data_IF_740491892698
#
_entry.id   IF_740491892698
#
_cell.length_a   1.000
_cell.length_b   1.000
_cell.length_c   1.000
_cell.angle_alpha   90.00
_cell.angle_beta   90.00
_cell.angle_gamma   90.00
#
_symmetry.space_group_name_H-M   'P 1'
#
loop_
_entity.id
_entity.type
_entity.pdbx_description
1 polymer ?
#
# COMPACT_ATOMS: atom_id res chain seq x y z
N UNK A 1 37.09 -35.03 -5.65
CA UNK A 1 36.64 -33.67 -6.05
C UNK A 1 36.81 -32.65 -7.32
N UNK A 2 35.54 -32.51 -7.29
CA UNK A 2 35.30 -32.01 -8.66
C UNK A 2 35.08 -30.66 -8.55
N UNK A 3 36.15 -29.65 -9.01
CA UNK A 3 35.80 -28.11 -8.73
C UNK A 3 34.45 -27.56 -9.19
N UNK A 4 33.50 -26.82 -8.20
CA UNK A 4 32.94 -25.68 -8.57
C UNK A 4 33.34 -24.46 -9.68
N UNK A 5 34.25 -24.61 -10.40
CA UNK A 5 34.61 -23.50 -10.92
C UNK A 5 34.30 -23.72 -12.07
N UNK A 6 33.97 -24.62 -12.94
CA UNK A 6 33.80 -24.93 -14.62
C UNK A 6 32.34 -24.41 -14.77
N UNK A 7 31.18 -23.92 -13.82
CA UNK A 7 30.06 -23.76 -14.41
C UNK A 7 30.12 -22.29 -14.51
N UNK A 8 30.70 -21.30 -14.42
CA UNK A 8 30.74 -20.02 -14.46
C UNK A 8 31.43 -19.42 -15.43
N UNK A 9 32.03 -20.38 -16.35
CA UNK A 9 32.58 -20.22 -17.70
C UNK A 9 31.70 -20.28 -18.89
N UNK A 10 30.69 -20.85 -18.81
CA UNK A 10 29.36 -20.86 -20.09
C UNK A 10 28.56 -20.22 -20.22
N UNK A 11 28.30 -19.31 -18.86
CA UNK A 11 27.10 -17.85 -19.14
C UNK A 11 27.73 -16.85 -19.47
N UNK A 12 28.41 -16.83 -20.39
CA UNK A 12 28.74 -15.73 -20.76
C UNK A 12 28.56 -15.05 -22.20
N UNK A 13 27.88 -15.95 -23.11
CA UNK A 13 27.46 -16.38 -24.46
C UNK A 13 26.05 -16.02 -24.53
N UNK A 14 25.18 -15.11 -23.43
CA UNK A 14 24.14 -14.89 -23.90
C UNK A 14 24.07 -13.50 -24.97
N UNK A 15 23.95 -14.01 -26.45
CA UNK A 15 23.41 -13.15 -27.37
C UNK A 15 22.90 -11.59 -26.97
N UNK A 16 23.47 -11.02 -27.02
CA UNK A 16 23.15 -9.05 -27.56
C UNK A 16 22.68 -9.61 -29.25
N UNK A 17 21.37 -10.22 -29.28
CA UNK A 17 20.26 -9.71 -29.96
C UNK A 17 19.73 -9.05 -30.08
N UNK A 18 19.89 -7.83 -30.50
CA UNK A 18 19.37 -6.65 -31.43
C UNK A 18 17.99 -6.70 -30.93
N UNK A 19 16.82 -5.86 -29.66
CA UNK A 19 15.95 -5.72 -29.65
C UNK A 19 15.32 -4.55 -30.42
N UNK A 20 15.60 -4.99 -31.60
CA UNK A 20 15.14 -3.66 -32.80
C UNK A 20 13.78 -3.90 -33.25
N UNK A 21 13.13 -3.69 -33.40
CA UNK A 21 11.52 -3.76 -33.94
C UNK A 21 10.26 -4.45 -33.47
N UNK A 22 10.41 -4.08 -32.33
CA UNK A 22 8.70 -4.69 -31.90
C UNK A 22 7.91 -3.66 -31.58
N UNK A 23 8.33 -2.18 -31.60
CA UNK A 23 8.01 -1.13 -31.20
C UNK A 23 7.00 -0.31 -32.31
N UNK A 24 7.20 -0.85 -33.64
CA UNK A 24 6.58 -0.73 -34.77
C UNK A 24 5.08 -0.37 -35.08
N UNK A 25 4.40 -1.17 -34.47
CA UNK A 25 2.83 -1.57 -34.51
C UNK A 25 2.25 -1.58 -33.40
N UNK A 26 2.75 -1.03 -32.26
CA UNK A 26 1.87 -0.56 -31.12
C UNK A 26 1.50 0.45 -31.25
N UNK A 27 0.19 0.94 -32.01
CA UNK A 27 -0.79 2.15 -31.67
C UNK A 27 -0.80 1.91 -30.19
N UNK A 28 -0.14 2.10 -29.36
CA UNK A 28 -0.08 2.74 -28.37
C UNK A 28 -1.59 3.95 -27.88
N UNK A 29 -2.74 3.15 -27.41
CA UNK A 29 -3.76 4.34 -27.40
C UNK A 29 -3.35 4.97 -25.76
N UNK A 30 -3.32 6.31 -25.87
CA UNK A 30 -3.11 7.02 -24.67
C UNK A 30 -3.75 6.33 -23.38
N UNK A 31 -3.10 6.62 -21.87
CA UNK A 31 -4.17 6.35 -20.78
C UNK A 31 -5.77 7.50 -21.02
N UNK A 32 -5.66 7.99 -21.82
CA UNK A 32 -6.47 9.28 -21.89
C UNK A 32 -7.36 9.25 -23.43
N UNK A 33 -6.86 8.15 -23.88
CA UNK A 33 -8.28 7.50 -25.12
C UNK A 33 -8.97 6.33 -24.48
N UNK A 34 -8.28 5.91 -23.52
CA UNK A 34 -8.71 4.52 -23.06
C UNK A 34 -9.75 5.02 -21.71
N UNK A 35 -9.55 6.16 -20.86
CA UNK A 35 -10.67 6.48 -19.99
C UNK A 35 -11.67 7.18 -20.94
N UNK A 36 -11.37 8.07 -22.06
CA UNK A 36 -12.61 8.56 -22.68
C UNK A 36 -13.67 7.72 -23.31
N UNK A 37 -12.69 6.46 -23.36
CA UNK A 37 -13.50 5.33 -24.31
C UNK A 37 -14.27 4.73 -23.61
N UNK A 38 -13.78 4.47 -22.33
CA UNK A 38 -14.69 3.79 -20.93
C UNK A 38 -15.58 4.75 -20.33
N UNK A 39 -15.33 6.16 -19.83
CA UNK A 39 -16.68 6.86 -19.95
C UNK A 39 -17.82 6.89 -21.11
N UNK A 40 -17.29 7.19 -22.26
CA UNK A 40 -18.24 7.63 -23.15
C UNK A 40 -19.16 6.18 -23.46
N UNK A 41 -18.74 4.73 -23.66
CA UNK A 41 -19.25 3.75 -23.84
C UNK A 41 -20.43 3.35 -22.60
N UNK A 42 -19.82 3.93 -21.26
CA UNK A 42 -20.46 4.20 -20.07
C UNK A 42 -21.78 4.75 -20.25
N UNK A 43 -21.49 6.44 -20.54
CA UNK A 43 -22.96 7.17 -21.56
C UNK A 43 -23.85 6.53 -21.98
N UNK A 44 -22.99 6.28 -23.66
CA UNK A 44 -23.81 5.91 -24.74
C UNK A 44 -24.70 3.93 -24.15
N UNK A 45 -24.56 3.32 -23.22
CA UNK A 45 -24.94 2.36 -22.90
C UNK A 45 -26.28 2.88 -21.69
N UNK A 46 -25.75 4.19 -21.31
CA UNK A 46 -26.87 4.76 -20.21
C UNK A 46 -28.22 5.46 -20.79
N UNK A 47 -28.00 5.76 -22.58
CA UNK A 47 -29.07 6.05 -22.60
C UNK A 47 -30.02 5.51 -23.49
N UNK A 48 -30.07 4.33 -23.81
CA UNK A 48 -30.82 3.04 -25.02
C UNK A 48 -31.82 2.58 -24.13
N UNK A 49 -32.13 2.33 -22.88
CA UNK A 49 -32.99 1.61 -22.56
C UNK A 49 -34.41 2.39 -21.82
N UNK A 50 -35.07 2.85 -22.34
CA UNK A 50 -36.12 2.67 -22.12
C UNK A 50 -37.37 2.76 -20.83
N UNK A 51 -38.06 3.65 -20.63
CA UNK A 51 -39.63 3.77 -19.47
C UNK A 51 -39.41 2.99 -18.47
N UNK A 52 -39.78 3.93 -17.64
CA UNK A 52 -40.71 3.75 -16.26
C UNK A 52 -39.77 3.39 -14.91
N UNK A 53 -39.19 4.02 -14.37
CA UNK A 53 -39.06 3.50 -12.96
C UNK A 53 -39.50 4.38 -11.93
N UNK A 54 -40.42 4.34 -11.18
CA UNK A 54 -40.83 5.07 -10.09
C UNK A 54 -39.69 4.98 -9.26
N UNK A 55 -38.54 6.13 -8.95
CA UNK A 55 -37.68 6.28 -8.03
C UNK A 55 -37.98 6.04 -6.58
N UNK A 56 -38.34 5.07 -5.92
CA UNK A 56 -37.87 4.72 -4.75
C UNK A 56 -36.57 4.14 -4.38
N UNK A 57 -35.69 4.70 -5.05
CA UNK A 57 -34.18 3.79 -4.67
C UNK A 57 -33.83 4.70 -3.91
N UNK A 58 -33.94 4.14 -2.34
CA UNK A 58 -33.16 4.82 -0.94
C UNK A 58 -31.60 5.04 -1.54
N UNK A 59 -31.13 6.23 -0.67
CA UNK A 59 -29.67 6.20 -0.96
C UNK A 59 -28.71 5.68 -0.09
N UNK A 60 -29.00 4.73 0.44
CA UNK A 60 -28.36 3.84 1.41
C UNK A 60 -27.15 2.92 0.82
N UNK A 61 -27.33 2.80 -0.23
CA UNK A 61 -26.29 1.35 -1.10
C UNK A 61 -25.11 2.38 -0.93
N UNK A 62 -25.18 3.14 -2.12
CA UNK A 62 -23.75 3.98 -1.99
C UNK A 62 -22.80 4.22 -0.95
N UNK A 63 -23.31 4.50 0.10
CA UNK A 63 -22.95 4.73 1.70
C UNK A 63 -22.64 3.59 2.05
N UNK A 64 -22.90 2.47 1.94
CA UNK A 64 -22.37 0.96 2.49
C UNK A 64 -20.95 0.49 1.88
N UNK A 65 -20.79 0.33 0.25
CA UNK A 65 -19.78 0.18 0.01
C UNK A 65 -18.85 0.53 -0.16
N UNK A 66 -18.88 2.33 -0.23
CA UNK A 66 -18.01 3.41 0.07
C UNK A 66 -17.37 3.28 1.61
N UNK A 67 -17.77 3.34 2.73
CA UNK A 67 -17.46 2.91 3.89
C UNK A 67 -16.58 1.77 3.82
N UNK A 68 -17.01 0.64 3.62
CA UNK A 68 -16.38 -0.82 3.50
C UNK A 68 -14.81 -0.47 2.49
N UNK A 69 -14.59 -0.09 1.54
CA UNK A 69 -13.42 0.08 0.61
C UNK A 69 -13.07 1.14 1.83
N UNK A 70 -13.26 2.49 2.26
CA UNK A 70 -12.60 3.11 3.37
C UNK A 70 -12.00 2.60 4.36
N UNK A 71 -13.08 1.75 5.28
CA UNK A 71 -11.88 0.59 6.15
C UNK A 71 -10.98 -0.39 5.74
N UNK A 72 -11.37 -0.45 4.52
CA UNK A 72 -10.37 -1.66 4.31
C UNK A 72 -8.75 -0.88 3.98
N UNK A 73 -9.25 0.23 3.59
CA UNK A 73 -7.75 1.07 3.00
C UNK A 73 -6.84 1.60 4.25
N UNK A 74 -7.75 2.00 5.46
CA UNK A 74 -7.86 2.41 6.14
C UNK A 74 -6.43 1.41 7.43
N UNK A 75 -7.31 0.41 7.23
CA UNK A 75 -6.62 -1.38 7.86
C UNK A 75 -5.75 -1.85 7.14
N UNK A 76 -5.52 -1.34 5.68
CA UNK A 76 -3.78 -1.44 5.18
C UNK A 76 -3.04 -0.52 5.56
N UNK A 77 -3.52 0.78 5.72
CA UNK A 77 -2.48 1.87 6.29
C UNK A 77 -1.74 1.39 7.89
N UNK A 78 -2.93 1.36 8.06
CA UNK A 78 -2.43 0.49 9.75
C UNK A 78 -1.29 -0.68 9.67
N UNK A 79 -2.07 -1.75 8.45
CA UNK A 79 -0.83 -2.43 9.23
C UNK A 79 0.26 -2.45 8.19
N UNK A 80 0.70 -1.53 7.20
CA UNK A 80 1.83 -1.32 6.86
C UNK A 80 2.51 -0.32 7.70
N UNK A 81 1.98 0.96 8.87
CA UNK A 81 2.43 1.08 9.69
C UNK A 81 3.22 0.52 10.84
N UNK A 82 2.53 -0.70 11.33
CA UNK A 82 3.10 -1.37 12.08
C UNK A 82 3.74 -2.44 11.63
N UNK A 83 3.89 -2.93 10.29
CA UNK A 83 4.90 -3.34 9.91
C UNK A 83 6.28 -2.48 9.59
N UNK A 84 6.04 -1.27 9.63
CA UNK A 84 7.08 -0.26 9.13
C UNK A 84 8.32 -0.33 10.91
N UNK A 85 6.98 -0.11 11.99
CA UNK A 85 7.16 -0.12 12.83
C UNK A 85 7.98 -1.47 13.35
N UNK A 86 7.74 -2.45 13.14
CA UNK A 86 8.34 -3.96 13.57
C UNK A 86 9.51 -3.93 13.08
N UNK A 87 9.73 -3.51 11.73
CA UNK A 87 11.20 -3.62 10.87
C UNK A 87 11.98 -2.64 11.75
N UNK A 88 11.60 -1.53 12.25
CA UNK A 88 12.64 -0.74 12.79
C UNK A 88 13.03 -1.29 14.39
N UNK A 89 12.74 -2.60 14.92
CA UNK A 89 12.76 -3.02 15.82
C UNK A 89 13.12 -4.38 15.82
N UNK A 90 13.21 -4.75 14.46
CA UNK A 90 13.75 -6.23 14.11
C UNK A 90 13.31 -6.92 14.50
N UNK A 91 11.99 -6.94 14.52
CA UNK A 91 10.93 -7.85 14.76
C UNK A 91 9.54 -8.31 13.82
N UNK A 92 9.23 -9.27 14.04
CA UNK A 92 7.85 -9.52 13.03
C UNK A 92 6.44 -9.05 12.81
N UNK A 93 5.93 -8.44 12.12
CA UNK A 93 4.96 -7.66 12.63
C UNK A 93 3.93 -8.21 13.61
N UNK A 94 3.86 -9.79 13.91
CA UNK A 94 2.57 -10.27 14.81
C UNK A 94 2.97 -10.15 15.89
N UNK A 95 4.40 -10.02 16.47
CA UNK A 95 4.83 -9.68 17.25
C UNK A 95 4.85 -8.04 17.90
N UNK A 96 5.25 -7.10 16.70
CA UNK A 96 4.63 -5.84 16.69
C UNK A 96 3.58 -5.54 17.32
N UNK A 97 2.71 -6.39 16.88
CA UNK A 97 1.23 -5.87 16.78
C UNK A 97 1.12 -6.15 18.38
N UNK A 98 1.15 -7.38 19.05
CA UNK A 98 1.15 -8.07 20.07
C UNK A 98 1.69 -6.85 21.43
N UNK A 99 2.23 -6.56 21.01
CA UNK A 99 3.78 -5.04 21.33
C UNK A 99 2.38 -4.05 21.85
N UNK A 100 2.16 -3.89 20.63
CA UNK A 100 2.05 -2.30 21.20
C UNK A 100 0.30 -2.74 21.81
N UNK A 101 -0.47 -4.03 21.44
CA UNK A 101 -1.67 -4.22 22.49
C UNK A 101 -1.11 -4.63 23.90
N UNK A 102 -0.05 -4.97 23.87
CA UNK A 102 0.48 -5.01 25.64
C UNK A 102 0.78 -3.51 26.29
N UNK A 103 0.90 -2.77 25.36
CA UNK A 103 1.27 -1.05 25.48
C UNK A 103 0.07 -0.83 25.70
N UNK A 104 -1.21 -1.23 25.65
CA UNK A 104 -2.30 -0.32 25.49
C UNK A 104 -2.87 0.59 24.47
N UNK A 105 -1.89 0.30 23.62
CA UNK A 105 -1.78 1.20 22.03
C UNK A 105 -2.39 0.87 21.24
N UNK A 106 -3.57 0.93 20.58
CA UNK A 106 -3.90 0.87 19.20
C UNK A 106 -3.15 1.26 17.85
N UNK A 107 -3.03 -0.05 17.11
CA UNK A 107 -2.46 0.39 16.20
C UNK A 107 -3.05 1.44 15.14
N UNK A 108 -4.55 1.90 15.19
CA UNK A 108 -4.68 2.82 14.51
C UNK A 108 -4.33 4.43 15.48
N UNK A 109 -4.22 4.54 16.31
CA UNK A 109 -3.24 5.26 16.86
C UNK A 109 -1.62 5.34 16.47
N UNK A 110 -1.10 4.89 15.67
CA UNK A 110 0.46 5.06 14.86
C UNK A 110 -0.01 6.22 13.90
N UNK A 111 -1.44 6.03 13.07
CA UNK A 111 -1.80 7.14 12.05
C UNK A 111 -2.31 8.41 12.27
N UNK A 112 -2.61 8.46 13.76
CA UNK A 112 -3.64 9.86 14.72
C UNK A 112 -2.11 10.88 14.84
N UNK A 113 -2.17 11.78 14.33
CA UNK A 113 -1.09 12.60 14.57
C UNK A 113 -1.03 13.19 16.35
N UNK A 114 -2.37 13.22 16.83
CA UNK A 114 -2.49 13.36 18.19
C UNK A 114 -1.50 12.70 19.46
N UNK A 115 -1.49 11.46 19.17
CA UNK A 115 -1.53 10.21 19.76
C UNK A 115 0.27 9.31 19.55
N UNK A 116 0.91 10.53 18.39
CA UNK A 116 2.39 10.04 18.16
C UNK A 116 2.87 10.36 19.18
N UNK A 117 3.21 11.45 19.87
CA UNK A 117 4.16 12.07 20.92
C UNK A 117 3.85 10.62 22.11
N UNK A 118 3.11 10.90 22.53
CA UNK A 118 2.14 9.82 23.39
C UNK A 118 3.24 7.78 23.27
N UNK A 119 2.50 7.98 22.30
CA UNK A 119 3.26 6.11 21.26
C UNK A 119 5.27 6.31 21.72
N UNK A 120 5.62 7.21 20.88
CA UNK A 120 7.02 7.42 20.95
C UNK A 120 7.58 7.84 22.02
N UNK A 121 7.13 8.26 22.88
CA UNK A 121 7.48 8.36 24.72
C UNK A 121 7.42 6.99 25.15
N UNK A 122 6.08 6.31 25.31
CA UNK A 122 6.02 4.70 25.47
C UNK A 122 6.99 4.04 25.00
N UNK A 123 6.87 3.86 23.76
CA UNK A 123 8.00 2.80 23.31
C UNK A 123 9.98 3.18 23.70
N UNK A 124 10.19 4.42 23.33
CA UNK A 124 11.41 4.78 23.98
C UNK A 124 11.47 4.32 26.00
N UNK A 125 10.49 4.73 26.67
CA UNK A 125 11.04 4.13 27.81
C UNK A 125 10.77 2.90 28.04
N UNK A 126 9.99 2.29 27.19
CA UNK A 126 9.64 0.70 27.64
C UNK A 126 11.13 -0.08 26.81
N UNK A 127 11.40 0.22 25.97
CA UNK A 127 12.36 -0.34 25.15
C UNK A 127 14.15 -0.02 25.41
N UNK A 128 14.13 1.22 26.24
CA UNK A 128 15.14 2.05 26.46
C UNK A 128 16.01 1.89 25.44
N UNK A 129 15.21 3.27 24.67
CA UNK A 129 15.77 3.62 23.38
C UNK A 129 17.12 4.58 24.11
N UNK A 130 17.85 4.71 23.41
CA UNK A 130 19.35 6.08 23.07
C UNK A 130 18.32 7.17 22.52
N UNK A 131 19.01 7.99 22.49
CA UNK A 131 18.80 9.02 21.92
C UNK A 131 18.71 9.26 20.64
N UNK A 132 18.92 8.95 19.88
CA UNK A 132 19.35 8.30 18.49
C UNK A 132 18.07 7.61 17.72
N UNK A 133 17.99 6.67 18.81
CA UNK A 133 16.76 5.83 18.38
C UNK A 133 15.37 6.20 18.72
N UNK A 134 15.61 7.16 19.77
CA UNK A 134 14.40 7.65 19.94
C UNK A 134 14.49 8.72 18.85
N UNK A 135 15.16 9.71 18.18
CA UNK A 135 14.92 10.73 17.52
C UNK A 135 14.25 10.12 15.78
N UNK A 136 15.25 8.41 15.74
CA UNK A 136 14.84 7.76 14.42
C UNK A 136 13.45 7.54 14.10
N UNK A 137 12.93 6.97 15.67
CA UNK A 137 11.97 6.38 15.56
C UNK A 137 10.67 7.27 15.59
N UNK A 138 10.66 8.67 16.28
CA UNK A 138 9.96 10.09 15.84
C UNK A 138 9.77 10.34 14.41
N UNK A 139 11.13 10.25 13.85
CA UNK A 139 11.12 10.20 12.35
C UNK A 139 9.81 9.44 12.04
N UNK A 140 10.27 8.50 11.80
CA UNK A 140 9.53 7.01 11.28
C UNK A 140 8.13 7.36 11.99
N UNK A 141 7.62 7.30 12.61
CA UNK A 141 6.07 7.60 12.99
C UNK A 141 5.61 8.58 12.54
N UNK A 142 6.51 9.50 12.53
CA UNK A 142 6.22 11.02 11.41
C UNK A 142 5.92 10.93 10.63
N UNK A 143 6.66 9.81 9.66
CA UNK A 143 6.57 9.90 7.94
C UNK A 143 5.13 8.78 7.72
N UNK A 144 4.28 8.24 9.11
CA UNK A 144 3.29 7.26 8.99
C UNK A 144 2.36 8.27 8.06
N UNK A 145 1.96 9.75 7.99
CA UNK A 145 1.33 10.54 7.98
C UNK A 145 1.18 10.86 6.23
N UNK A 146 2.51 11.03 5.63
CA UNK A 146 2.86 11.25 4.26
C UNK A 146 2.17 10.50 3.45
#
# INVERSE_FOLDING_TARGET
MNNCADIISTSNSINKKKISNAAKNLKGDSFGSIFNKIVTDKIANSIKQNSTITSNSSPQELGEDFRKNLEEEMNQRVDAAVERLANFFGVGKHLMKAILQSLHIDPKGLLDPSQKKDIVETLVKKFGLDKNKAEALTNLITDFHK
#
